data_IF_778854283106
#
_entry.id   IF_778854283106
#
_cell.length_a   1.000
_cell.length_b   1.000
_cell.length_c   1.000
_cell.angle_alpha   90.00
_cell.angle_beta   90.00
_cell.angle_gamma   90.00
#
_symmetry.space_group_name_H-M   'P 1'
#
loop_
_entity.id
_entity.type
_entity.pdbx_description
1 polymer ?
#
# COMPACT_ATOMS: atom_id res chain seq x y z
N UNK A 1 -11.81 8.43 26.88
CA UNK A 1 -10.50 7.56 26.34
C UNK A 1 -9.41 8.79 27.09
N UNK A 2 -9.75 10.45 26.87
CA UNK A 2 -8.69 10.77 27.76
C UNK A 2 -7.99 10.65 29.91
N UNK A 3 -9.16 9.43 30.27
CA UNK A 3 -9.36 9.25 31.57
C UNK A 3 -7.95 8.55 31.81
N UNK A 4 -7.05 7.50 31.26
CA UNK A 4 -6.36 7.07 31.23
C UNK A 4 -4.77 7.52 31.49
N UNK A 5 -4.60 9.10 30.70
CA UNK A 5 -3.17 9.66 30.82
C UNK A 5 -3.35 10.68 31.98
N UNK A 6 -4.68 10.61 32.95
CA UNK A 6 -4.33 11.87 33.99
C UNK A 6 -3.73 11.22 35.21
N UNK A 7 -3.26 9.43 35.12
CA UNK A 7 -3.22 9.06 36.76
C UNK A 7 -1.56 8.81 35.67
N UNK A 8 -0.52 8.61 35.21
CA UNK A 8 0.64 8.25 35.01
C UNK A 8 1.55 9.67 35.55
N UNK A 9 2.12 9.57 36.61
CA UNK A 9 3.02 10.72 37.46
C UNK A 9 4.40 10.68 36.81
N UNK A 10 4.82 10.26 35.77
CA UNK A 10 6.11 9.63 35.30
C UNK A 10 6.44 9.64 34.21
N UNK A 11 7.18 10.45 33.27
CA UNK A 11 7.48 10.25 31.28
C UNK A 11 7.68 8.96 30.82
N UNK A 12 8.46 8.01 31.72
CA UNK A 12 8.23 6.49 31.19
C UNK A 12 7.29 6.06 30.73
N UNK A 13 6.22 5.61 31.61
CA UNK A 13 4.90 5.11 31.22
C UNK A 13 3.66 5.74 30.09
N UNK A 14 4.48 6.86 30.66
CA UNK A 14 3.55 8.17 29.20
C UNK A 14 4.20 7.57 28.03
N UNK A 15 5.54 7.62 27.84
CA UNK A 15 6.32 7.14 26.70
C UNK A 15 5.99 6.04 25.98
N UNK A 16 6.25 4.72 26.91
CA UNK A 16 5.36 3.57 26.28
C UNK A 16 4.43 3.44 25.94
N UNK A 17 3.20 4.04 26.72
CA UNK A 17 1.82 3.99 25.82
C UNK A 17 1.94 4.83 24.32
N UNK A 18 2.68 5.87 24.45
CA UNK A 18 2.52 6.26 23.41
C UNK A 18 3.56 5.64 22.17
N UNK A 19 4.49 4.94 22.60
CA UNK A 19 5.60 3.98 21.31
C UNK A 19 4.29 3.08 20.82
N UNK A 20 3.52 2.49 21.96
CA UNK A 20 2.45 1.26 21.89
C UNK A 20 1.61 1.53 20.94
N UNK A 21 0.95 2.42 20.97
CA UNK A 21 -0.45 3.60 20.18
C UNK A 21 0.30 3.54 18.83
N UNK A 22 1.79 4.18 18.61
CA UNK A 22 1.84 4.32 17.62
C UNK A 22 2.67 3.64 16.79
N UNK A 23 3.19 2.74 17.22
CA UNK A 23 3.03 0.97 17.17
C UNK A 23 1.99 0.70 16.61
N UNK A 24 1.07 0.21 16.79
CA UNK A 24 -0.58 -0.44 16.91
C UNK A 24 -0.63 0.30 15.49
N UNK A 25 -0.81 1.84 15.72
CA UNK A 25 -1.27 2.56 14.12
C UNK A 25 -0.92 2.81 13.23
N UNK A 26 0.96 2.67 12.97
CA UNK A 26 1.31 2.56 12.02
C UNK A 26 1.37 1.32 11.63
N UNK A 27 1.55 0.41 12.54
CA UNK A 27 1.11 -1.78 11.72
C UNK A 27 -0.23 -1.74 11.26
N UNK A 28 -1.12 -0.67 11.56
CA UNK A 28 -3.03 -0.86 10.88
C UNK A 28 -2.47 0.11 9.82
N UNK A 29 -1.61 1.29 9.88
CA UNK A 29 -1.77 1.89 8.83
C UNK A 29 -1.19 1.46 7.67
N UNK A 30 -0.23 0.54 7.80
CA UNK A 30 0.86 -0.38 6.69
C UNK A 30 -0.19 -1.35 5.95
N UNK A 31 -0.91 -2.56 6.86
CA UNK A 31 -2.03 -3.27 6.73
C UNK A 31 -2.99 -2.49 5.69
N UNK A 32 -3.81 -1.16 5.58
CA UNK A 32 -4.74 -0.65 5.31
C UNK A 32 -3.71 -0.09 3.93
N UNK A 33 -2.41 0.49 3.60
CA UNK A 33 -1.98 0.50 2.50
C UNK A 33 -1.59 -0.34 1.56
N UNK A 34 -1.52 -1.67 2.09
CA UNK A 34 -1.33 -2.78 1.56
C UNK A 34 -2.51 -3.29 0.81
N UNK A 35 -3.53 -3.32 1.61
CA UNK A 35 -5.23 -3.65 1.23
C UNK A 35 -5.19 -2.89 0.19
N UNK A 36 -5.00 -1.64 0.22
CA UNK A 36 -6.08 -0.54 -0.92
C UNK A 36 -5.03 -0.83 -2.09
N UNK A 37 -3.38 -1.14 -2.07
CA UNK A 37 -2.52 -1.68 -3.45
C UNK A 37 -3.31 -2.83 -4.00
N UNK A 38 -3.57 -3.57 -3.26
CA UNK A 38 -4.48 -5.14 -3.93
C UNK A 38 -5.87 -5.05 -4.89
N UNK A 39 -6.49 -3.97 -3.65
CA UNK A 39 -7.82 -4.10 -4.29
C UNK A 39 -8.12 -2.58 -4.94
N UNK A 40 -7.23 -1.85 -5.72
CA UNK A 40 -7.85 -0.72 -6.25
C UNK A 40 -7.58 -1.43 -7.73
N UNK A 41 -9.27 -1.19 -8.16
CA UNK A 41 -9.15 -1.33 -9.77
C UNK A 41 -9.20 0.37 -10.69
N UNK A 42 -9.05 0.60 -11.73
CA UNK A 42 -9.62 1.43 -12.59
C UNK A 42 -10.65 1.75 -12.40
N UNK A 43 -11.91 0.79 -12.86
CA UNK A 43 -13.21 1.14 -12.94
C UNK A 43 -13.34 2.27 -13.76
N UNK A 44 -13.95 3.23 -13.40
CA UNK A 44 -14.16 4.70 -14.13
C UNK A 44 -12.82 5.36 -14.18
N UNK A 45 -12.18 5.12 -13.77
CA UNK A 45 -10.88 6.12 -13.48
C UNK A 45 -9.95 6.11 -15.08
N UNK A 46 -9.71 7.22 -15.54
CA UNK A 46 -8.34 7.61 -16.52
C UNK A 46 -7.45 6.59 -15.96
N UNK A 47 -6.85 6.00 -17.17
CA UNK A 47 -5.49 5.26 -16.80
C UNK A 47 -4.45 5.99 -15.98
N UNK A 48 -4.24 7.38 -16.59
CA UNK A 48 -3.38 7.99 -15.71
C UNK A 48 -3.73 8.46 -14.47
N UNK A 49 -5.26 8.62 -13.79
CA UNK A 49 -5.74 9.00 -12.63
C UNK A 49 -5.24 7.65 -11.73
N UNK A 50 -5.63 6.85 -12.36
CA UNK A 50 -5.13 5.40 -11.82
C UNK A 50 -3.95 4.78 -11.76
N UNK A 51 -2.87 4.95 -12.38
CA UNK A 51 -1.58 4.99 -12.06
C UNK A 51 -0.94 5.96 -11.40
N UNK A 52 -1.38 7.48 -11.16
CA UNK A 52 -0.89 8.30 -10.01
C UNK A 52 -1.41 7.78 -8.44
N UNK A 53 -2.54 6.98 -8.87
CA UNK A 53 -3.39 6.35 -6.76
C UNK A 53 -2.35 5.28 -7.19
N UNK A 54 -1.89 4.56 -7.71
CA UNK A 54 -1.03 3.46 -7.15
C UNK A 54 -0.15 3.76 -7.03
N UNK A 55 0.95 4.74 -7.78
CA UNK A 55 1.97 5.24 -7.29
C UNK A 55 1.91 6.42 -5.57
N UNK A 56 0.86 7.02 -5.50
CA UNK A 56 0.78 7.43 -4.27
C UNK A 56 0.55 6.59 -2.78
N UNK A 57 0.33 5.32 -3.41
CA UNK A 57 0.24 4.55 -2.34
C UNK A 57 1.81 3.87 -2.05
N UNK A 58 2.30 3.62 -3.24
CA UNK A 58 3.37 2.56 -3.49
C UNK A 58 4.69 3.98 -2.33
N UNK A 59 4.65 5.03 -2.83
CA UNK A 59 5.52 6.01 -1.91
C UNK A 59 5.14 6.16 -0.54
N UNK A 60 3.82 6.12 -0.18
CA UNK A 60 3.28 6.17 1.39
C UNK A 60 3.78 4.43 2.33
N UNK A 61 4.01 3.69 1.27
CA UNK A 61 4.81 2.44 1.25
C UNK A 61 6.00 2.25 1.54
N UNK A 62 6.81 3.46 0.64
CA UNK A 62 8.51 3.69 0.45
C UNK A 62 8.75 4.01 1.64
N UNK A 63 8.13 5.20 2.40
CA UNK A 63 7.62 5.99 3.64
C UNK A 63 8.39 4.57 4.91
N UNK A 64 7.35 4.14 4.64
CA UNK A 64 7.39 3.27 6.10
C UNK A 64 8.29 1.90 5.76
N UNK A 65 9.64 2.04 4.55
CA UNK A 65 10.71 1.05 4.34
C UNK A 65 9.74 -0.45 3.76
N UNK A 66 8.51 -0.64 3.40
CA UNK A 66 7.63 -1.56 3.40
C UNK A 66 7.73 -1.69 1.31
N UNK A 67 8.59 -1.50 0.44
CA UNK A 67 8.04 -1.63 -0.76
C UNK A 67 7.94 -2.50 -1.51
N UNK A 68 6.56 -3.19 -2.34
CA UNK A 68 6.26 -4.61 -2.68
C UNK A 68 7.74 -4.33 -3.91
N UNK A 69 8.14 -5.57 -4.19
CA UNK A 69 8.93 -5.81 -5.13
C UNK A 69 8.74 -5.22 -6.70
N UNK A 70 9.40 -4.80 -7.40
CA UNK A 70 8.99 -4.29 -8.47
C UNK A 70 7.56 -5.36 -9.73
N UNK A 71 8.12 -7.03 -9.68
CA UNK A 71 7.25 -7.38 -10.13
C UNK A 71 6.06 -7.41 -9.39
N UNK A 72 5.52 -7.58 -7.82
CA UNK A 72 5.01 -7.25 -7.20
C UNK A 72 3.58 -6.38 -7.58
N UNK A 73 4.25 -5.14 -7.44
CA UNK A 73 3.72 -3.65 -8.14
C UNK A 73 3.24 -4.02 -9.51
N UNK A 74 3.94 -4.59 -10.52
CA UNK A 74 3.57 -4.91 -11.51
C UNK A 74 2.12 -5.80 -11.70
N UNK A 75 1.97 -6.95 -10.81
CA UNK A 75 0.96 -7.67 -10.36
C UNK A 75 -0.18 -7.09 -10.13
N UNK A 76 0.22 -6.20 -9.05
CA UNK A 76 -0.88 -5.26 -8.79
C UNK A 76 -1.82 -4.15 -9.40
N UNK A 77 -0.75 -3.67 -10.35
CA UNK A 77 -1.03 -2.36 -11.55
C UNK A 77 -1.76 -3.67 -12.58
N UNK A 78 -1.55 -4.37 -13.43
CA UNK A 78 -2.24 -5.27 -14.38
C UNK A 78 -3.58 -5.78 -13.94
N UNK A 79 -3.29 -6.55 -12.72
CA UNK A 79 -4.71 -6.94 -11.74
C UNK A 79 -6.20 -6.14 -11.58
N UNK A 80 -5.56 -4.91 -11.65
CA UNK A 80 -6.54 -3.35 -11.55
C UNK A 80 -6.81 -3.19 -12.69
N UNK A 81 -6.39 -3.47 -13.57
CA UNK A 81 -6.96 -2.96 -14.92
C UNK A 81 -7.98 -3.72 -15.46
N UNK A 82 -9.02 -3.24 -16.46
CA UNK A 82 -10.20 -2.96 -16.98
C UNK A 82 -9.72 -4.29 -18.26
N UNK A 83 -10.79 -4.97 -18.69
CA UNK A 83 -10.72 -6.35 -19.62
C UNK A 83 -10.31 -5.52 -21.16
N UNK A 84 -10.52 -3.77 -20.97
CA UNK A 84 -10.06 -3.45 -22.57
C UNK A 84 -8.59 -3.30 -22.35
N UNK A 85 -7.62 -3.47 -21.27
CA UNK A 85 -6.16 -3.79 -21.53
C UNK A 85 -5.59 -5.11 -21.53
N UNK A 86 -6.54 -6.29 -21.63
CA UNK A 86 -6.21 -7.89 -21.60
C UNK A 86 -5.13 -8.05 -23.00
N UNK A 87 -5.62 -7.40 -23.97
CA UNK A 87 -4.31 -7.39 -25.48
C UNK A 87 -2.64 -6.91 -24.74
N UNK A 88 -2.78 -5.59 -24.34
CA UNK A 88 -1.41 -5.52 -23.71
C UNK A 88 -0.84 -6.08 -22.44
N UNK A 89 -1.69 -6.78 -21.38
CA UNK A 89 -1.57 -7.48 -20.94
C UNK A 89 -0.62 -8.90 -20.99
N UNK A 90 -1.21 -9.61 -21.82
CA UNK A 90 -0.86 -10.74 -22.59
C UNK A 90 0.27 -10.47 -23.60
N UNK A 91 0.78 -9.65 -23.94
CA UNK A 91 1.69 -9.26 -25.06
C UNK A 91 3.04 -8.92 -23.53
N UNK A 92 2.51 -8.40 -22.41
CA UNK A 92 3.86 -7.87 -21.49
C UNK A 92 4.00 -9.21 -21.00
N UNK A 93 3.42 -10.31 -20.55
CA UNK A 93 3.57 -11.19 -19.86
C UNK A 93 4.19 -12.38 -20.78
N UNK A 94 3.95 -12.32 -21.91
CA UNK A 94 4.39 -13.29 -23.05
C UNK A 94 5.47 -12.77 -23.67
N UNK A 95 6.06 -11.60 -23.69
CA UNK A 95 7.06 -10.97 -23.26
C UNK A 95 8.50 -11.36 -22.36
N UNK A 96 7.67 -11.43 -21.26
CA UNK A 96 8.73 -12.16 -20.64
C UNK A 96 9.14 -13.61 -20.25
N UNK A 97 8.23 -14.33 -21.03
CA UNK A 97 8.93 -15.79 -21.27
C UNK A 97 9.40 -16.08 -22.54
N UNK A 98 9.59 -15.36 -23.51
CA UNK A 98 10.96 -15.53 -24.43
C UNK A 98 12.38 -15.23 -24.03
N UNK A 99 12.70 -14.62 -22.84
CA UNK A 99 14.29 -14.74 -22.71
C UNK A 99 14.73 -16.10 -22.13
N UNK A 100 14.93 -17.42 -22.71
CA UNK A 100 15.64 -18.26 -21.98
C UNK A 100 16.30 -18.52 -23.50
#
# INVERSE_FOLDING_TARGET
MLGHVVRCISSAPIWRVLEQLFSSNSKARLLQLRFQLQTVKKGSMTINDYFLKMGGITENLAAAVQVPSDDELLLYILGGLSNEYDPVIMNLTSRQESVS
#
